data_IF_086350443071
#
_entry.id   IF_086350443071
#
_cell.length_a   1.000
_cell.length_b   1.000
_cell.length_c   1.000
_cell.angle_alpha   90.00
_cell.angle_beta   90.00
_cell.angle_gamma   90.00
#
_symmetry.space_group_name_H-M   'P 1'
#
loop_
_entity.id
_entity.type
_entity.pdbx_description
1 polymer ?
#
# COMPACT_ATOMS: atom_id res chain seq x y z
N UNK A 1 21.37 -7.51 -6.32
CA UNK A 1 20.50 -7.63 -6.95
C UNK A 1 20.33 -7.04 -8.04
N UNK A 2 20.23 -7.18 -9.45
CA UNK A 2 20.25 -6.40 -10.73
C UNK A 2 18.25 -6.31 -10.51
N UNK A 3 18.06 -5.20 -11.45
CA UNK A 3 16.29 -5.20 -11.40
C UNK A 3 16.58 -6.17 -13.18
N UNK A 4 17.64 -6.34 -13.98
CA UNK A 4 17.05 -7.49 -15.21
C UNK A 4 17.55 -8.93 -14.97
N UNK A 5 16.99 -9.34 -13.17
CA UNK A 5 16.57 -10.44 -13.03
C UNK A 5 15.49 -10.84 -13.97
N UNK A 6 15.76 -11.79 -14.51
CA UNK A 6 14.63 -13.07 -15.39
C UNK A 6 13.51 -13.52 -14.39
N UNK A 7 13.42 -13.62 -12.95
CA UNK A 7 12.28 -13.89 -12.48
C UNK A 7 11.82 -12.74 -12.38
N UNK A 8 12.07 -11.59 -11.82
CA UNK A 8 11.31 -10.11 -12.27
C UNK A 8 10.42 -10.11 -13.39
N UNK A 9 11.24 -10.48 -14.55
CA UNK A 9 10.79 -10.36 -15.72
C UNK A 9 9.65 -11.26 -15.97
N UNK A 10 10.08 -12.67 -15.46
CA UNK A 10 9.21 -13.56 -15.36
C UNK A 10 7.59 -13.28 -14.90
N UNK A 11 7.94 -12.78 -13.29
CA UNK A 11 6.62 -12.31 -12.80
C UNK A 11 6.06 -10.79 -13.60
N UNK A 12 6.14 -10.45 -13.96
CA UNK A 12 5.75 -9.21 -14.42
C UNK A 12 5.40 -9.83 -15.81
N UNK A 13 6.01 -10.22 -16.80
CA UNK A 13 4.61 -11.40 -17.72
C UNK A 13 3.90 -11.77 -17.21
N UNK A 14 4.00 -12.48 -16.64
CA UNK A 14 3.02 -13.51 -15.72
C UNK A 14 1.39 -12.51 -15.37
N UNK A 15 2.09 -11.26 -14.42
CA UNK A 15 1.01 -10.45 -14.11
C UNK A 15 -0.08 -10.12 -15.29
N UNK A 16 0.29 -9.90 -16.19
CA UNK A 16 -0.79 -10.04 -17.57
C UNK A 16 -1.68 -11.11 -17.93
N UNK A 17 -1.02 -12.08 -18.00
CA UNK A 17 -1.88 -13.27 -18.18
C UNK A 17 -2.78 -13.80 -17.05
N UNK A 18 -2.60 -13.56 -15.51
CA UNK A 18 -3.13 -14.09 -14.38
C UNK A 18 -4.10 -13.23 -14.19
N UNK A 19 -3.54 -11.53 -14.39
CA UNK A 19 -4.78 -10.99 -13.71
C UNK A 19 -5.46 -10.28 -15.30
N UNK A 20 -5.68 -10.78 -16.12
CA UNK A 20 -6.19 -10.46 -17.77
C UNK A 20 -7.99 -10.11 -17.30
N UNK A 21 -8.39 -11.13 -15.90
CA UNK A 21 -9.53 -10.72 -16.38
C UNK A 21 -10.19 -9.78 -15.08
N UNK A 22 -9.09 -8.76 -14.61
CA UNK A 22 -9.23 -7.32 -13.92
C UNK A 22 -9.25 -6.34 -14.56
N UNK A 23 -7.98 -6.47 -15.67
CA UNK A 23 -7.51 -5.20 -15.94
C UNK A 23 -7.21 -5.71 -17.69
N UNK A 24 -7.69 -4.04 -18.42
CA UNK A 24 -7.44 -3.94 -19.81
C UNK A 24 -6.21 -3.30 -20.03
N UNK A 25 -5.07 -4.49 -20.07
CA UNK A 25 -3.83 -3.93 -20.62
C UNK A 25 -3.25 -3.29 -21.52
N UNK A 26 -4.47 -3.27 -22.66
CA UNK A 26 -4.18 -2.25 -23.93
C UNK A 26 -4.06 -0.70 -23.16
N UNK A 27 -5.27 -0.44 -22.42
CA UNK A 27 -5.28 0.92 -22.04
C UNK A 27 -4.69 1.41 -20.77
N UNK A 28 -4.64 0.17 -19.63
CA UNK A 28 -4.22 0.65 -18.41
C UNK A 28 -2.13 -0.15 -18.36
N UNK A 29 -1.26 0.60 -17.65
CA UNK A 29 -0.87 -0.14 -16.76
C UNK A 29 -0.31 0.18 -15.38
N UNK A 30 0.15 -1.05 -15.23
CA UNK A 30 0.15 -1.11 -13.21
C UNK A 30 1.65 -1.29 -12.85
N UNK A 31 2.08 -0.39 -12.14
CA UNK A 31 3.41 -0.79 -11.24
C UNK A 31 3.04 -0.71 -9.65
N UNK A 32 3.57 -1.65 -8.97
CA UNK A 32 3.33 -1.85 -7.77
C UNK A 32 4.71 -1.86 -7.01
N UNK A 33 5.22 -1.39 -6.02
CA UNK A 33 6.22 -0.88 -5.16
C UNK A 33 6.24 -1.13 -3.79
N UNK A 34 6.94 -1.98 -3.24
CA UNK A 34 6.78 -2.10 -1.22
C UNK A 34 8.32 -1.51 -1.04
N UNK A 35 8.11 -0.75 -0.44
CA UNK A 35 9.63 0.22 0.06
C UNK A 35 9.92 -0.06 1.62
N UNK A 36 10.75 -1.01 2.07
CA UNK A 36 11.52 -0.79 3.63
C UNK A 36 12.35 -0.14 3.80
N UNK A 37 12.15 0.99 4.57
CA UNK A 37 13.37 1.93 4.80
C UNK A 37 14.30 1.47 5.75
N UNK A 38 14.00 0.43 7.00
CA UNK A 38 14.49 -0.21 8.16
C UNK A 38 15.61 -1.24 7.37
N UNK A 39 14.76 -2.53 6.61
CA UNK A 39 15.47 -3.42 6.10
C UNK A 39 16.08 -2.87 4.84
N UNK A 40 15.88 -1.47 4.02
CA UNK A 40 17.11 -1.26 3.06
C UNK A 40 16.62 -2.23 1.95
N UNK A 41 15.24 -2.21 1.96
CA UNK A 41 14.80 -3.08 0.62
C UNK A 41 13.85 -2.83 -0.50
N UNK A 42 13.61 -3.34 -1.47
CA UNK A 42 12.66 -3.10 -2.65
C UNK A 42 12.30 -4.02 -2.84
N UNK A 43 10.58 -4.64 -3.37
CA UNK A 43 9.98 -5.14 -4.25
C UNK A 43 9.32 -4.54 -5.17
N UNK A 44 9.38 -4.84 -6.04
CA UNK A 44 8.35 -4.69 -7.29
C UNK A 44 8.24 -5.55 -8.33
N UNK A 45 6.48 -4.87 -8.97
CA UNK A 45 5.82 -5.77 -9.75
C UNK A 45 5.64 -4.83 -11.15
N UNK A 46 5.95 -4.86 -12.04
CA UNK A 46 5.36 -3.92 -13.40
C UNK A 46 4.02 -4.89 -14.13
N UNK A 47 3.13 -4.22 -15.04
CA UNK A 47 2.83 -5.03 -15.98
C UNK A 47 3.59 -4.55 -16.98
N UNK A 48 4.55 -4.12 -16.76
CA UNK A 48 5.59 -3.30 -18.00
C UNK A 48 7.11 -3.43 -17.61
N UNK A 49 7.36 -4.47 -18.17
CA UNK A 49 9.02 -4.72 -17.30
C UNK A 49 9.82 -3.67 -18.22
N UNK A 50 10.24 -3.41 -19.27
CA UNK A 50 10.53 -2.57 -20.13
C UNK A 50 10.50 -1.01 -19.27
N UNK A 51 9.18 -0.32 -19.47
CA UNK A 51 9.18 0.53 -18.04
C UNK A 51 10.23 0.62 -16.39
N UNK A 52 9.99 -0.83 -16.37
CA UNK A 52 10.57 -1.14 -15.05
C UNK A 52 11.98 -0.69 -15.58
N UNK A 53 12.55 -1.45 -16.29
CA UNK A 53 14.04 -1.36 -16.89
C UNK A 53 14.91 0.30 -16.81
N UNK A 54 13.84 1.13 -17.73
CA UNK A 54 13.71 2.59 -18.19
C UNK A 54 13.76 3.22 -16.86
N UNK A 55 13.18 3.09 -15.82
CA UNK A 55 13.12 3.60 -13.96
C UNK A 55 14.31 3.28 -13.93
N UNK A 56 14.83 2.33 -13.94
CA UNK A 56 16.17 1.91 -13.00
C UNK A 56 17.27 2.54 -13.88
N UNK A 57 17.65 2.61 -15.26
CA UNK A 57 18.79 2.98 -15.90
C UNK A 57 18.53 4.36 -15.95
N UNK A 58 17.62 4.61 -15.42
CA UNK A 58 17.65 6.54 -15.36
C UNK A 58 17.92 7.14 -13.90
N UNK A 59 18.15 6.10 -12.84
CA UNK A 59 18.31 6.03 -11.32
C UNK A 59 17.21 6.83 -10.47
N UNK A 60 16.08 6.52 -11.34
CA UNK A 60 14.61 7.00 -10.59
C UNK A 60 14.49 6.90 -9.41
N UNK A 61 15.33 5.35 -9.01
CA UNK A 61 15.04 5.06 -7.84
C UNK A 61 15.74 5.73 -6.55
N UNK A 62 16.67 6.28 -6.95
CA UNK A 62 17.68 7.92 -6.17
C UNK A 62 16.93 9.07 -6.20
N UNK A 63 15.65 8.87 -6.42
CA UNK A 63 14.66 10.28 -6.24
C UNK A 63 13.66 9.50 -5.38
N UNK A 64 13.14 8.36 -4.98
CA UNK A 64 12.08 8.12 -4.43
C UNK A 64 11.30 8.38 -3.68
N UNK A 65 12.11 9.29 -2.49
CA UNK A 65 11.71 10.28 -1.49
C UNK A 65 10.62 11.10 -1.85
N UNK A 66 10.53 11.49 -3.28
CA UNK A 66 9.97 12.50 -3.60
C UNK A 66 8.03 11.87 -4.02
N UNK A 67 8.38 9.81 -4.05
CA UNK A 67 6.68 9.89 -4.11
C UNK A 67 6.65 9.16 -2.50
N UNK A 68 7.70 9.21 -1.72
CA UNK A 68 6.75 8.41 -0.08
C UNK A 68 6.17 9.47 0.63
N UNK A 69 5.09 9.92 -0.02
CA UNK A 69 4.35 11.19 0.18
C UNK A 69 2.55 10.42 0.70
N UNK A 70 2.54 10.14 1.79
CA UNK A 70 0.99 9.51 1.41
C UNK A 70 0.22 10.15 1.07
N UNK A 71 -0.53 9.51 0.02
CA UNK A 71 -1.84 9.97 -0.71
C UNK A 71 -1.66 9.82 -2.16
N UNK A 72 -2.20 10.42 -2.67
CA UNK A 72 -2.36 10.53 -4.56
C UNK A 72 -1.93 11.69 -5.20
N UNK A 73 -0.99 11.40 -5.75
CA UNK A 73 -0.59 11.99 -7.01
C UNK A 73 -0.48 11.79 -8.42
N UNK A 74 -0.17 12.60 -9.08
CA UNK A 74 0.46 12.89 -10.34
C UNK A 74 1.90 13.15 -10.55
N UNK A 75 2.21 12.32 -11.29
CA UNK A 75 3.49 12.14 -12.06
C UNK A 75 4.20 13.80 -12.38
N UNK A 76 3.14 13.94 -12.88
CA UNK A 76 3.54 15.86 -14.02
C UNK A 76 3.65 16.40 -12.74
N UNK A 77 3.20 16.31 -11.22
CA UNK A 77 3.87 17.12 -10.18
C UNK A 77 4.97 16.94 -9.33
N UNK A 78 5.81 15.89 -9.54
CA UNK A 78 6.83 15.30 -9.32
C UNK A 78 8.02 16.18 -9.74
N UNK A 79 9.35 16.18 -9.66
CA UNK A 79 10.01 17.01 -10.00
C UNK A 79 10.68 17.37 -11.53
N UNK A 80 11.38 17.97 -12.30
CA UNK A 80 11.61 17.82 -13.79
C UNK A 80 12.66 16.64 -14.15
N UNK A 81 12.87 15.19 -13.44
CA UNK A 81 13.87 14.30 -13.75
C UNK A 81 12.40 13.28 -14.13
N UNK A 82 11.31 13.52 -13.15
CA UNK A 82 10.36 12.45 -13.45
C UNK A 82 8.98 13.27 -14.66
N UNK A 83 9.18 14.26 -14.79
CA UNK A 83 8.08 15.16 -15.68
C UNK A 83 9.32 14.51 -17.45
N UNK A 84 10.62 14.68 -17.24
CA UNK A 84 11.54 14.25 -18.59
C UNK A 84 11.33 12.85 -19.11
N UNK A 85 11.05 11.90 -18.21
CA UNK A 85 10.92 10.71 -18.31
C UNK A 85 9.47 10.35 -18.83
N UNK A 86 8.35 11.42 -18.09
CA UNK A 86 7.17 10.89 -18.69
C UNK A 86 7.08 11.43 -20.46
N UNK A 87 7.61 12.28 -20.85
CA UNK A 87 8.04 13.19 -21.70
C UNK A 87 8.33 11.74 -22.83
N UNK A 88 9.76 11.31 -22.82
CA UNK A 88 9.94 10.23 -23.47
C UNK A 88 8.96 8.96 -24.01
N UNK A 89 7.67 9.22 -23.06
CA UNK A 89 7.12 7.90 -22.97
C UNK A 89 5.90 8.03 -23.65
N UNK A 90 5.14 9.21 -23.67
CA UNK A 90 4.25 10.37 -24.35
C UNK A 90 3.15 9.54 -23.11
N UNK A 91 3.56 10.03 -22.09
CA UNK A 91 2.89 9.33 -20.27
C UNK A 91 1.88 10.86 -20.17
N UNK A 92 2.90 11.66 -19.95
CA UNK A 92 2.30 12.94 -19.90
C UNK A 92 1.71 13.04 -18.22
N UNK A 93 0.38 13.96 -18.71
CA UNK A 93 -1.17 13.58 -16.99
C UNK A 93 -1.47 12.23 -17.12
N UNK A 94 -1.08 11.13 -17.31
CA UNK A 94 -1.60 9.82 -16.97
C UNK A 94 -1.53 8.74 -16.52
N UNK A 95 -0.30 9.59 -15.66
CA UNK A 95 0.40 8.34 -14.76
C UNK A 95 0.14 8.93 -12.85
N UNK A 96 -0.98 7.91 -12.31
CA UNK A 96 -0.76 8.65 -11.19
C UNK A 96 -0.20 7.48 -9.97
N UNK A 97 0.14 7.87 -8.70
CA UNK A 97 0.69 7.08 -7.46
C UNK A 97 -0.30 7.31 -6.55
N UNK A 98 -0.52 6.32 -6.08
CA UNK A 98 -1.14 5.94 -4.77
C UNK A 98 0.16 5.76 -4.12
N UNK A 99 0.61 6.48 -2.72
CA UNK A 99 1.19 5.77 -1.74
C UNK A 99 0.69 6.05 -0.24
N UNK A 100 1.02 4.47 0.01
CA UNK A 100 0.36 4.02 1.77
C UNK A 100 1.82 4.52 2.42
N UNK A 101 1.69 5.00 3.56
CA UNK A 101 2.79 4.89 4.65
C UNK A 101 2.78 3.88 5.50
N UNK A 102 3.32 2.92 5.71
CA UNK A 102 2.87 2.36 7.28
C UNK A 102 3.76 2.29 8.17
N UNK A 103 4.45 3.04 8.92
CA UNK A 103 5.83 3.44 9.56
C UNK A 103 6.89 3.54 8.62
N UNK A 104 7.37 2.56 8.80
CA UNK A 104 8.90 2.67 7.94
C UNK A 104 8.69 1.60 6.35
N UNK A 105 7.27 1.28 6.24
CA UNK A 105 7.38 0.31 4.86
C UNK A 105 6.16 1.59 4.18
N UNK A 106 6.69 1.46 3.23
CA UNK A 106 5.63 1.79 2.24
C UNK A 106 5.30 1.09 0.90
N UNK A 107 3.71 1.28 0.72
CA UNK A 107 3.31 0.30 -0.50
C UNK A 107 3.20 1.91 -1.45
N UNK A 108 3.73 1.81 -2.97
CA UNK A 108 3.56 2.32 -4.00
C UNK A 108 3.09 1.86 -5.10
N UNK A 109 1.61 2.12 -5.40
CA UNK A 109 0.82 1.97 -6.77
C UNK A 109 0.74 2.49 -7.64
N UNK A 110 1.32 2.87 -8.91
CA UNK A 110 1.40 3.49 -9.61
C UNK A 110 0.45 3.24 -10.97
N UNK A 111 -0.97 3.70 -11.56
CA UNK A 111 -1.61 3.38 -12.27
C UNK A 111 -1.06 4.52 -13.55
N UNK A 112 -0.76 3.81 -14.66
CA UNK A 112 -0.72 4.25 -15.70
C UNK A 112 -1.66 4.27 -16.68
N UNK A 113 -2.59 4.95 -17.22
CA UNK A 113 -3.55 4.72 -18.26
C UNK A 113 -3.19 5.56 -20.10
N UNK A 114 -3.98 5.14 -20.84
CA UNK A 114 -4.08 5.93 -22.42
C UNK A 114 -4.65 7.41 -22.34
N UNK A 115 -5.90 7.31 -20.95
CA UNK A 115 -6.53 8.46 -20.68
C UNK A 115 -6.26 9.53 -19.53
N UNK A 116 -6.42 10.82 -19.11
CA UNK A 116 -6.47 10.88 -17.51
C UNK A 116 -7.07 10.40 -16.51
N UNK A 117 -6.37 9.40 -15.85
CA UNK A 117 -7.06 9.22 -14.42
C UNK A 117 -7.70 10.10 -13.80
N UNK A 118 -9.14 10.24 -13.76
CA UNK A 118 -9.92 10.98 -13.00
C UNK A 118 -10.50 10.43 -11.66
N UNK A 119 -9.99 11.74 -10.53
CA UNK A 119 -9.96 11.51 -8.86
C UNK A 119 -11.48 10.52 -8.59
N UNK A 120 -12.65 10.42 -9.18
CA UNK A 120 -13.76 10.15 -9.52
C UNK A 120 -13.54 8.42 -9.46
N UNK A 121 -12.28 8.13 -9.70
CA UNK A 121 -11.76 6.72 -9.97
C UNK A 121 -11.50 6.02 -8.78
N UNK A 122 -11.11 6.65 -7.70
CA UNK A 122 -9.84 6.62 -6.45
C UNK A 122 -10.46 5.44 -5.59
N UNK A 123 -11.56 4.59 -6.00
CA UNK A 123 -12.19 3.87 -4.95
C UNK A 123 -12.24 2.11 -5.90
N UNK A 124 -11.80 2.68 -7.44
CA UNK A 124 -11.96 1.49 -8.30
C UNK A 124 -9.80 1.18 -8.02
N UNK A 125 -9.00 2.80 -8.09
CA UNK A 125 -7.81 2.19 -7.83
C UNK A 125 -7.55 1.41 -6.21
N UNK A 126 -8.09 1.72 -5.68
CA UNK A 126 -7.73 1.25 -4.08
C UNK A 126 -8.34 -0.25 -4.25
N UNK A 127 -9.45 -0.84 -4.97
CA UNK A 127 -9.82 -2.15 -5.07
C UNK A 127 -8.62 -2.73 -6.21
N UNK A 128 -8.29 -2.19 -6.84
CA UNK A 128 -7.01 -2.63 -8.05
C UNK A 128 -6.10 -2.98 -7.08
N UNK A 129 -5.61 -2.18 -6.69
CA UNK A 129 -4.37 -1.79 -5.49
C UNK A 129 -4.23 -2.84 -4.43
N UNK A 130 -5.38 -3.64 -4.09
CA UNK A 130 -6.11 -4.67 -3.05
C UNK A 130 -5.66 -5.93 -3.97
N UNK A 131 -5.70 -6.05 -5.40
CA UNK A 131 -5.94 -7.02 -6.15
C UNK A 131 -4.43 -7.33 -6.32
N UNK A 132 -3.46 -6.54 -6.87
CA UNK A 132 -2.02 -6.48 -7.47
C UNK A 132 -1.29 -6.61 -6.01
N UNK A 133 -1.55 -5.94 -4.92
CA UNK A 133 -0.85 -6.23 -3.65
C UNK A 133 -1.03 -7.77 -3.59
N UNK A 134 -1.94 -8.54 -3.68
CA UNK A 134 -2.20 -9.86 -2.98
C UNK A 134 -1.36 -10.61 -4.19
N UNK A 135 -1.78 -10.17 -5.24
CA UNK A 135 -0.39 -11.16 -6.60
C UNK A 135 0.42 -10.82 -6.40
N UNK A 136 1.22 -9.65 -5.59
CA UNK A 136 3.01 -9.19 -5.50
C UNK A 136 3.10 -10.24 -4.68
N UNK A 137 2.97 -9.95 -3.16
CA UNK A 137 3.16 -10.92 -2.18
C UNK A 137 2.90 -12.34 -2.40
N UNK A 138 2.09 -12.80 -2.85
CA UNK A 138 2.01 -13.99 -3.39
C UNK A 138 3.52 -14.67 -4.43
N UNK A 139 3.67 -13.77 -5.10
CA UNK A 139 4.82 -14.19 -5.71
C UNK A 139 6.49 -13.76 -5.56
N UNK A 140 6.31 -12.69 -4.46
CA UNK A 140 7.56 -12.33 -3.69
C UNK A 140 8.00 -13.56 -2.96
N UNK A 141 7.05 -14.08 -2.07
CA UNK A 141 6.81 -15.10 -0.98
C UNK A 141 7.60 -16.45 -1.66
N UNK A 142 6.87 -16.57 -2.98
CA UNK A 142 7.80 -17.78 -3.26
C UNK A 142 9.03 -17.47 -4.35
N UNK A 143 9.98 -16.66 -4.35
CA UNK A 143 10.68 -15.80 -4.65
C UNK A 143 11.91 -15.15 -4.07
N UNK A 144 12.41 -15.19 -2.81
CA UNK A 144 13.56 -14.16 -1.95
C UNK A 144 14.14 -13.74 -2.81
N UNK A 145 14.91 -14.10 -3.97
CA UNK A 145 15.59 -13.49 -5.21
C UNK A 145 15.06 -12.20 -5.61
N UNK A 146 13.68 -12.04 -6.00
CA UNK A 146 13.62 -10.65 -6.27
C UNK A 146 13.30 -9.26 -5.86
N UNK A 147 14.14 -9.45 -4.26
CA UNK A 147 14.68 -8.22 -3.17
C UNK A 147 15.39 -7.28 -4.20
N UNK A 148 15.32 -6.48 -4.53
CA UNK A 148 16.43 -5.06 -4.94
C UNK A 148 16.51 -3.90 -3.84
N UNK A 149 17.92 -3.70 -3.92
CA UNK A 149 18.52 -2.78 -2.88
C UNK A 149 17.59 -1.14 -2.92
N UNK A 150 17.57 -0.83 -1.85
CA UNK A 150 16.82 0.99 -1.75
C UNK A 150 18.54 1.67 -1.67
N UNK A 151 18.62 1.79 -3.26
CA UNK A 151 19.88 2.67 -3.24
C UNK A 151 19.83 4.12 -2.19
N UNK A 152 18.60 4.97 -2.78
CA UNK A 152 18.69 6.60 -1.85
C UNK A 152 18.74 6.35 -0.18
N UNK A 153 19.35 7.06 0.35
CA UNK A 153 19.50 7.11 1.82
C UNK A 153 18.43 7.95 2.23
N UNK A 154 16.96 7.02 2.59
CA UNK A 154 15.72 8.37 3.35
C UNK A 154 15.72 8.53 4.57
N UNK A 155 15.98 9.24 5.10
CA UNK A 155 15.84 10.04 6.40
C UNK A 155 14.27 9.99 6.37
N UNK A 156 13.76 9.42 7.50
CA UNK A 156 12.46 9.14 7.46
C UNK A 156 12.30 10.53 8.72
N UNK A 157 11.80 11.56 8.63
CA UNK A 157 11.64 12.98 9.44
C UNK A 157 10.97 12.03 10.60
N UNK A 158 11.07 12.61 11.76
CA UNK A 158 11.06 11.86 13.10
C UNK A 158 9.64 11.79 13.34
N UNK A 159 8.98 10.67 13.28
CA UNK A 159 7.43 10.31 13.40
C UNK A 159 6.52 10.67 12.78
N UNK A 160 6.34 10.41 11.71
CA UNK A 160 4.66 9.62 11.18
C UNK A 160 4.44 9.47 12.60
N UNK A 161 3.56 9.83 13.16
CA UNK A 161 2.98 9.37 14.70
C UNK A 161 2.68 7.72 14.55
N UNK A 162 4.08 6.74 14.71
CA UNK A 162 3.56 5.82 16.05
C UNK A 162 3.09 6.19 17.37
N UNK A 163 1.34 6.40 17.13
CA UNK A 163 1.03 6.45 18.57
C UNK A 163 1.50 5.12 19.24
N UNK A 164 2.57 5.04 19.79
CA UNK A 164 2.33 5.00 21.39
C UNK A 164 3.95 5.26 21.59
N UNK A 165 4.63 5.77 21.45
CA UNK A 165 5.97 6.55 23.03
C UNK A 165 5.28 7.61 23.66
N UNK A 166 4.22 7.65 24.03
CA UNK A 166 3.57 8.35 25.13
C UNK A 166 4.11 7.87 26.71
N UNK A 167 4.88 8.07 27.28
CA UNK A 167 5.22 7.47 28.54
C UNK A 167 3.65 8.45 28.87
N UNK A 168 2.87 7.48 29.86
CA UNK A 168 2.12 7.96 30.81
C UNK A 168 0.96 8.65 29.89
N UNK A 169 0.01 8.07 28.93
CA UNK A 169 -1.47 7.82 29.51
C UNK A 169 -2.71 7.10 28.43
N UNK A 170 -2.67 5.97 28.51
CA UNK A 170 -3.48 4.55 28.32
C UNK A 170 -3.35 4.12 27.07
N UNK A 171 -3.05 2.69 26.91
CA UNK A 171 -2.34 1.85 26.19
C UNK A 171 -4.30 1.68 24.85
N UNK A 172 -4.98 2.02 24.92
CA UNK A 172 -6.24 2.25 24.52
C UNK A 172 -6.65 3.59 24.01
N UNK A 173 -7.20 3.40 22.82
CA UNK A 173 -8.26 4.00 21.72
C UNK A 173 -9.83 3.60 22.34
N UNK A 174 -10.26 5.16 22.83
CA UNK A 174 -11.84 4.68 23.19
C UNK A 174 -12.86 5.26 22.02
N UNK A 175 -14.43 4.41 22.21
CA UNK A 175 -15.24 4.59 21.17
C UNK A 175 -16.15 4.40 22.31
N UNK A 176 -16.88 5.69 22.74
CA UNK A 176 -17.96 5.68 23.83
C UNK A 176 -17.39 4.38 25.00
N UNK A 177 -17.93 3.23 24.99
CA UNK A 177 -17.96 2.63 26.10
C UNK A 177 -16.44 1.36 25.50
N UNK A 178 -16.15 1.47 24.42
CA UNK A 178 -14.97 0.07 23.75
C UNK A 178 -14.20 0.64 23.85
N UNK A 179 -13.13 0.09 23.99
CA UNK A 179 -11.77 0.77 24.22
C UNK A 179 -10.88 -0.92 23.00
N UNK A 180 -10.08 -0.38 21.98
CA UNK A 180 -9.00 -0.97 21.92
C UNK A 180 -7.64 -0.59 21.79
N UNK A 181 -6.80 -1.48 21.86
CA UNK A 181 -5.59 -1.32 21.75
C UNK A 181 -5.33 -0.54 20.46
N UNK A 182 -4.10 -0.11 20.30
CA UNK A 182 -3.12 0.67 18.96
C UNK A 182 -3.05 -0.44 18.15
N UNK A 183 -3.08 -1.66 18.25
CA UNK A 183 -2.91 -2.72 17.44
C UNK A 183 -4.08 -3.10 16.65
N UNK A 184 -4.96 -3.18 17.80
CA UNK A 184 -6.47 -3.49 17.33
C UNK A 184 -7.25 -2.16 16.63
N UNK A 185 -6.96 -0.95 16.80
CA UNK A 185 -7.59 0.20 15.88
C UNK A 185 -6.92 -0.53 14.56
N UNK A 186 -4.97 0.09 14.60
CA UNK A 186 -4.53 -0.64 13.06
C UNK A 186 -5.11 -1.24 12.64
N UNK A 187 -5.56 -2.33 13.02
CA UNK A 187 -6.33 -3.55 12.64
C UNK A 187 -7.84 -3.43 11.99
N UNK A 188 -8.26 -2.53 12.93
CA UNK A 188 -10.28 -2.19 12.64
C UNK A 188 -9.71 -1.22 11.42
N UNK A 189 -8.57 0.09 11.50
CA UNK A 189 -8.54 0.87 9.81
C UNK A 189 -8.24 0.07 9.20
N UNK A 190 -7.34 -1.05 8.83
CA UNK A 190 -7.11 -1.56 7.52
C UNK A 190 -8.17 -2.70 6.56
N UNK A 191 -8.72 -3.14 8.06
CA UNK A 191 -10.38 -3.74 7.60
C UNK A 191 -11.18 -2.52 7.31
N UNK A 192 -11.49 -1.61 7.65
CA UNK A 192 -12.52 -0.31 6.75
C UNK A 192 -11.11 -0.15 5.65
N UNK A 193 -10.07 -0.24 5.36
CA UNK A 193 -9.80 0.45 4.04
C UNK A 193 -9.56 -0.92 3.34
N UNK A 194 -10.51 -1.44 3.29
CA UNK A 194 -10.76 -3.06 2.50
C UNK A 194 -9.49 -4.29 2.30
N UNK A 195 -8.46 -4.20 3.04
CA UNK A 195 -7.72 -5.07 3.33
C UNK A 195 -8.07 -6.63 4.18
N UNK A 196 -7.55 -7.46 3.42
CA UNK A 196 -7.47 -9.11 4.07
C UNK A 196 -6.30 -8.99 5.27
N UNK A 197 -6.87 -10.59 6.18
CA UNK A 197 -6.40 -10.61 6.87
C UNK A 197 -4.91 -10.79 6.89
N UNK A 198 -4.60 -11.77 6.18
CA UNK A 198 -3.17 -11.75 5.39
C UNK A 198 -2.24 -10.63 5.10
N UNK A 199 -2.76 -9.43 4.67
CA UNK A 199 -2.39 -8.04 4.18
C UNK A 199 -2.01 -7.53 5.59
N UNK A 200 -2.81 -7.35 6.72
CA UNK A 200 -2.93 -6.61 7.60
C UNK A 200 -1.68 -7.72 8.69
N UNK A 201 -1.42 -8.98 8.89
CA UNK A 201 -0.19 -9.51 9.11
C UNK A 201 0.72 -9.12 9.43
N UNK A 202 0.64 -9.13 7.85
CA UNK A 202 2.53 -8.66 7.04
C UNK A 202 2.40 -6.95 7.71
N UNK A 203 1.80 -6.49 7.07
CA UNK A 203 1.38 -4.45 7.73
C UNK A 203 2.16 -4.37 8.72
N UNK A 204 1.21 -5.35 9.68
CA UNK A 204 1.85 -5.63 11.70
C UNK A 204 3.04 -6.50 11.99
N UNK A 205 3.64 -7.01 10.75
CA UNK A 205 4.85 -8.02 11.48
C UNK A 205 4.37 -9.07 12.22
N UNK A 206 3.18 -9.40 11.94
CA UNK A 206 2.57 -10.90 12.82
C UNK A 206 2.26 -12.05 12.04
N UNK A 207 1.70 -13.07 12.73
CA UNK A 207 0.79 -14.39 12.10
C UNK A 207 -0.21 -13.90 11.84
N UNK A 208 -0.46 -14.47 10.64
CA UNK A 208 -2.18 -14.47 10.39
C UNK A 208 -2.96 -14.82 11.91
N UNK A 209 -2.70 -16.18 12.02
CA UNK A 209 -2.73 -16.41 13.18
C UNK A 209 -3.24 -15.47 14.07
N UNK A 210 -2.23 -14.52 14.57
CA UNK A 210 -2.40 -13.50 15.52
C UNK A 210 -3.15 -12.71 15.32
N UNK A 211 -3.40 -12.27 13.70
CA UNK A 211 -4.20 -11.45 13.78
C UNK A 211 -5.42 -11.82 13.36
N UNK A 212 -6.07 -13.12 12.55
CA UNK A 212 -7.31 -13.62 13.52
C UNK A 212 -7.44 -13.34 14.85
N UNK A 213 -6.91 -13.76 15.43
CA UNK A 213 -7.23 -14.13 16.99
C UNK A 213 -7.25 -12.15 17.61
N UNK A 214 -6.85 -11.52 16.89
CA UNK A 214 -7.39 -9.63 17.28
C UNK A 214 -8.59 -9.25 16.73
N UNK A 215 -8.51 -9.84 15.46
CA UNK A 215 -10.14 -9.67 14.80
C UNK A 215 -11.01 -10.06 15.37
N UNK A 216 -10.84 -11.45 15.51
CA UNK A 216 -12.08 -12.27 16.60
C UNK A 216 -12.35 -11.26 18.54
N UNK A 217 -11.23 -10.66 18.51
CA UNK A 217 -11.15 -9.94 20.18
C UNK A 217 -11.92 -8.42 19.49
N UNK A 218 -11.63 -8.33 18.41
CA UNK A 218 -12.18 -6.98 18.33
C UNK A 218 -13.93 -7.40 18.38
N UNK A 219 -14.10 -7.80 17.85
CA UNK A 219 -15.65 -8.28 17.51
C UNK A 219 -16.07 -8.99 18.49
N UNK A 220 -15.80 -9.54 19.56
CA UNK A 220 -15.97 -9.56 20.95
C UNK A 220 -16.45 -8.46 21.48
N UNK A 221 -15.55 -7.50 21.07
CA UNK A 221 -15.66 -6.27 21.58
C UNK A 221 -17.03 -5.29 21.54
N UNK A 222 -17.43 -5.51 20.07
CA UNK A 222 -18.12 -4.69 19.29
C UNK A 222 -19.44 -6.04 19.10
N UNK A 223 -19.69 -6.73 20.31
CA UNK A 223 -20.41 -7.86 20.31
C UNK A 223 -21.31 -7.97 19.07
N UNK A 224 -20.60 -8.32 18.11
CA UNK A 224 -20.71 -9.22 16.96
C UNK A 224 -19.93 -10.04 16.14
N UNK A 225 -19.79 -11.14 16.87
CA UNK A 225 -19.17 -12.63 16.57
C UNK A 225 -19.22 -13.03 15.66
N UNK A 226 -20.60 -13.59 15.38
CA UNK A 226 -21.46 -14.19 14.71
C UNK A 226 -21.64 -13.29 13.14
N UNK A 227 -22.02 -12.49 13.25
CA UNK A 227 -21.88 -11.20 12.02
C UNK A 227 -20.65 -11.48 10.83
N UNK A 228 -21.29 -11.33 9.53
CA UNK A 228 -20.70 -10.72 8.77
C UNK A 228 -19.68 -9.75 8.85
N UNK A 229 -18.48 -10.08 8.07
CA UNK A 229 -17.66 -8.62 7.91
C UNK A 229 -18.33 -7.68 7.67
N UNK A 230 -19.17 -7.42 6.65
CA UNK A 230 -20.25 -5.81 5.89
C UNK A 230 -20.80 -5.80 7.48
N UNK A 231 -21.20 -6.87 8.12
CA UNK A 231 -22.35 -6.50 9.15
C UNK A 231 -21.66 -5.75 10.24
N UNK A 232 -20.43 -6.11 10.68
CA UNK A 232 -19.58 -5.92 11.66
C UNK A 232 -19.03 -4.53 11.34
N UNK A 233 -18.70 -3.73 9.74
CA UNK A 233 -18.56 -2.71 9.29
C UNK A 233 -19.51 -1.40 9.51
N UNK A 234 -21.19 -2.07 9.72
CA UNK A 234 -21.67 -1.34 10.52
C UNK A 234 -22.59 -0.67 11.99
N UNK A 235 -21.61 -2.29 12.64
CA UNK A 235 -21.70 -2.26 13.95
C UNK A 235 -20.55 -0.81 14.80
N UNK A 236 -19.40 -0.85 13.46
CA UNK A 236 -18.39 -0.15 13.89
C UNK A 236 -19.09 1.06 13.54
N UNK A 237 -19.57 1.41 12.40
CA UNK A 237 -20.23 2.82 11.77
C UNK A 237 -21.23 3.13 12.75
N UNK A 238 -21.80 2.38 13.54
CA UNK A 238 -23.20 2.95 14.85
C UNK A 238 -22.41 3.39 15.64
N UNK A 239 -21.19 3.11 16.63
CA UNK A 239 -20.36 3.45 17.31
C UNK A 239 -19.30 4.25 16.85
N UNK A 240 -19.51 5.25 15.97
CA UNK A 240 -18.85 6.12 15.42
C UNK A 240 -17.20 5.97 14.74
N UNK A 241 -16.81 4.44 15.06
CA UNK A 241 -16.06 3.91 14.43
C UNK A 241 -16.21 4.14 12.99
N UNK A 242 -15.41 5.16 12.29
CA UNK A 242 -14.93 5.29 10.72
C UNK A 242 -13.85 5.36 10.15
N UNK A 243 -13.40 5.49 8.98
CA UNK A 243 -12.24 5.49 9.03
C UNK A 243 -11.45 7.35 9.13
N UNK A 244 -12.44 7.64 8.29
CA UNK A 244 -12.39 9.35 8.93
C UNK A 244 -11.92 9.55 10.19
N UNK A 245 -12.74 9.13 11.49
CA UNK A 245 -12.54 9.07 12.74
C UNK A 245 -10.94 8.57 13.33
N UNK A 246 -10.96 7.53 12.50
CA UNK A 246 -9.55 6.72 12.81
C UNK A 246 -8.16 7.64 12.30
N UNK A 247 -8.70 8.32 11.47
CA UNK A 247 -7.41 9.56 10.62
C UNK A 247 -7.35 10.21 11.41
N UNK A 248 -8.53 11.12 12.01
CA UNK A 248 -8.50 11.69 12.82
C UNK A 248 -7.66 11.57 14.57
N UNK A 249 -7.73 10.39 14.78
CA UNK A 249 -7.70 10.20 16.36
C UNK A 249 -6.25 9.54 15.74
N UNK A 250 -5.39 8.88 14.83
CA UNK A 250 -4.07 8.54 14.29
C UNK A 250 -3.71 9.52 12.80
N UNK A 251 -3.18 10.68 12.96
CA UNK A 251 -3.15 11.01 11.65
C UNK A 251 -1.77 10.38 11.07
N UNK A 252 -2.08 10.30 9.70
CA UNK A 252 -0.88 10.19 9.54
C UNK A 252 0.00 11.59 8.58
N UNK A 253 0.46 11.83 9.13
CA UNK A 253 1.81 13.23 8.65
C UNK A 253 2.84 12.25 7.91
#
# INVERSE_FOLDING_TARGET
MDIENNRIEKISARMKLELYNYFDWNDIGIHYTVINVDEKNIYTLSSDYEWQLIYWHHDMDLLLKERLFAGVQYWSNYSEAYRKILTKLDKGNKKIDICNRYNNLFEIFSLNANHKVPYDHLLSLYRWRSIVSEYAYEKWSENKEVELPLRQKIELDETAPIICRGNETSNFIRFGQLSFSNKEVLTIRLLLSHRNINEISRIQGCSEEDEYIRVSNIKKKLNCEMVSQKECFSVMKDHGITLASLEKLMPIN
#
